data_IF_471862623929
#
_entry.id   IF_471862623929
#
_cell.length_a   1.000
_cell.length_b   1.000
_cell.length_c   1.000
_cell.angle_alpha   90.00
_cell.angle_beta   90.00
_cell.angle_gamma   90.00
#
_symmetry.space_group_name_H-M   'P 1'
#
loop_
_entity.id
_entity.type
_entity.pdbx_description
1 polymer ?
#
# COMPACT_ATOMS: atom_id res chain seq x y z
N UNK A 1 122.91 27.12 -9.43
CA UNK A 1 121.61 27.22 -9.34
C UNK A 1 120.85 26.62 -8.46
N UNK A 2 120.22 27.46 -7.39
CA UNK A 2 119.13 26.44 -6.59
C UNK A 2 118.08 26.23 -7.39
N UNK A 3 117.97 24.66 -6.92
CA UNK A 3 116.48 24.26 -7.40
C UNK A 3 115.35 24.75 -6.63
N UNK A 4 114.22 24.58 -7.23
CA UNK A 4 112.90 25.20 -7.10
C UNK A 4 111.98 24.35 -6.94
N UNK A 5 111.32 24.92 -6.01
CA UNK A 5 110.27 23.66 -5.90
C UNK A 5 109.14 23.73 -6.82
N UNK A 6 108.82 22.63 -7.15
CA UNK A 6 107.26 22.13 -8.30
C UNK A 6 106.29 23.28 -7.27
N UNK A 7 105.21 23.70 -8.54
CA UNK A 7 103.62 23.72 -7.89
C UNK A 7 103.20 23.78 -9.10
N UNK A 8 101.64 24.10 -9.14
CA UNK A 8 100.85 24.26 -10.34
C UNK A 8 100.79 24.59 -11.61
N UNK A 9 101.74 26.22 -10.81
CA UNK A 9 102.03 27.34 -12.10
C UNK A 9 103.29 27.09 -12.81
N UNK A 10 104.12 26.55 -11.89
CA UNK A 10 105.57 26.69 -11.54
C UNK A 10 106.09 25.41 -11.81
N UNK A 11 107.11 24.98 -12.80
CA UNK A 11 108.12 23.77 -12.98
C UNK A 11 109.39 23.91 -11.99
N UNK A 12 109.71 22.77 -10.82
CA UNK A 12 110.33 22.94 -10.03
C UNK A 12 110.64 20.94 -9.80
N UNK A 13 111.56 20.98 -8.56
CA UNK A 13 111.65 19.53 -8.35
C UNK A 13 110.52 19.34 -6.76
N UNK A 14 110.20 18.31 -6.71
CA UNK A 14 108.91 17.89 -5.62
C UNK A 14 109.38 16.50 -4.83
N UNK A 15 108.94 16.65 -3.51
CA UNK A 15 109.08 15.72 -2.92
C UNK A 15 107.75 14.24 -2.83
N UNK A 16 107.62 13.27 -3.45
CA UNK A 16 107.04 12.20 -3.55
C UNK A 16 106.04 11.36 -2.36
N UNK A 17 105.04 11.07 -2.26
CA UNK A 17 104.47 10.67 -0.99
C UNK A 17 103.61 9.67 -1.57
N UNK A 18 103.84 8.04 -0.73
CA UNK A 18 102.62 7.62 -0.75
C UNK A 18 101.46 7.52 0.04
N UNK A 19 101.35 8.47 0.82
CA UNK A 19 100.26 8.76 1.68
C UNK A 19 98.94 8.92 1.01
N UNK A 20 97.74 8.26 1.45
CA UNK A 20 96.39 7.78 0.34
C UNK A 20 95.61 8.80 1.00
N UNK A 21 95.82 9.80 2.07
CA UNK A 21 95.08 10.88 2.55
C UNK A 21 95.74 12.40 2.71
N UNK A 22 96.99 12.57 1.85
CA UNK A 22 97.31 13.78 2.19
C UNK A 22 96.73 14.98 1.65
N UNK A 23 96.71 16.12 2.32
CA UNK A 23 96.29 17.30 2.01
C UNK A 23 97.08 18.48 1.63
N UNK A 24 98.39 17.80 1.83
CA UNK A 24 99.28 18.19 1.26
C UNK A 24 99.73 18.84 -0.33
N UNK A 25 99.71 20.29 -0.98
CA UNK A 25 99.77 20.80 -2.32
C UNK A 25 101.12 20.43 -2.54
N UNK A 26 102.18 20.51 -1.88
CA UNK A 26 103.84 20.93 -1.91
C UNK A 26 104.03 19.60 -2.68
N UNK A 27 103.70 17.63 -2.36
CA UNK A 27 103.96 16.73 -2.80
C UNK A 27 103.21 16.14 -4.15
N UNK A 28 104.17 15.20 -4.20
CA UNK A 28 103.32 14.68 -5.74
C UNK A 28 103.18 13.26 -5.27
N UNK A 29 102.25 12.54 -5.48
CA UNK A 29 101.64 11.17 -5.69
C UNK A 29 102.39 10.81 -5.91
N UNK A 30 102.81 9.44 -5.33
CA UNK A 30 103.47 8.05 -6.30
C UNK A 30 102.42 7.44 -6.68
N UNK A 31 103.24 6.29 -7.69
CA UNK A 31 101.85 5.43 -8.55
C UNK A 31 101.53 4.60 -6.99
N UNK A 32 102.13 4.24 -6.03
CA UNK A 32 101.62 3.18 -4.91
C UNK A 32 100.85 4.15 -4.05
N UNK A 33 100.54 5.28 -3.73
CA UNK A 33 99.65 6.10 -3.61
C UNK A 33 98.20 5.91 -4.62
N UNK A 34 98.45 6.07 -6.08
CA UNK A 34 97.41 6.18 -6.26
C UNK A 34 96.81 4.45 -6.58
N UNK A 35 97.51 3.62 -6.97
CA UNK A 35 97.50 2.01 -6.84
C UNK A 35 96.28 1.90 -5.64
N UNK A 36 97.24 2.57 -4.41
CA UNK A 36 96.21 2.15 -3.06
C UNK A 36 95.03 2.48 -2.69
N UNK A 37 94.80 4.00 -2.99
CA UNK A 37 93.46 4.67 -3.39
C UNK A 37 92.29 3.77 -4.49
N UNK A 38 93.12 3.65 -5.38
CA UNK A 38 92.14 2.66 -6.53
C UNK A 38 92.33 1.33 -5.85
N UNK A 39 92.68 0.97 -4.69
CA UNK A 39 92.44 -0.68 -4.47
C UNK A 39 91.67 -0.44 -3.60
N UNK A 40 91.24 0.57 -2.92
CA UNK A 40 90.47 1.40 -1.71
C UNK A 40 88.87 1.36 -2.13
N UNK A 41 89.30 2.39 -3.06
CA UNK A 41 87.68 2.94 -3.33
C UNK A 41 87.12 1.57 -4.70
N UNK A 42 87.51 0.77 -5.34
CA UNK A 42 87.19 -0.38 -5.78
C UNK A 42 86.81 -1.50 -4.90
N UNK A 43 87.89 -1.64 -3.66
CA UNK A 43 87.26 -2.73 -2.51
C UNK A 43 86.31 -2.04 -1.99
N UNK A 44 85.18 -0.49 -1.69
CA UNK A 44 84.43 -0.17 -0.97
C UNK A 44 82.99 -0.17 -2.19
N UNK A 45 83.54 -0.63 -3.18
CA UNK A 45 81.96 -0.60 -3.97
C UNK A 45 81.48 -1.98 -4.31
N UNK A 46 80.95 -2.05 -2.25
CA UNK A 46 79.78 -3.50 -2.56
C UNK A 46 78.82 -3.49 -2.93
N UNK A 47 77.60 -3.42 -4.44
CA UNK A 47 76.73 -3.32 -4.65
C UNK A 47 75.82 -4.19 -3.34
N UNK A 48 74.94 -3.38 -2.91
CA UNK A 48 73.96 -3.99 -1.99
C UNK A 48 72.46 -3.95 -2.39
N UNK A 49 72.01 -5.31 -2.30
CA UNK A 49 70.35 -4.99 -2.73
C UNK A 49 69.39 -3.65 -2.09
N UNK A 50 68.64 -3.25 -2.62
CA UNK A 50 67.59 -2.65 -1.97
C UNK A 50 66.49 -3.34 -1.14
N UNK A 51 65.81 -2.81 0.03
CA UNK A 51 65.37 -3.43 1.21
C UNK A 51 64.39 -2.11 1.20
N UNK A 52 62.91 -2.60 2.13
CA UNK A 52 62.40 -1.17 2.28
C UNK A 52 63.19 -1.05 3.60
N UNK A 53 64.09 -1.43 4.25
CA UNK A 53 65.00 -0.50 5.07
C UNK A 53 66.27 -0.43 5.07
N UNK A 54 66.63 -0.25 3.68
CA UNK A 54 68.23 -0.35 3.46
C UNK A 54 67.66 0.06 1.81
N UNK A 55 68.85 1.08 1.43
CA UNK A 55 69.13 2.03 0.22
C UNK A 55 69.36 1.07 -0.29
N UNK A 56 69.89 0.63 -1.50
CA UNK A 56 70.87 -0.55 -2.16
C UNK A 56 70.07 -0.10 -4.10
N UNK A 57 70.75 -1.35 -5.02
CA UNK A 57 70.50 -1.61 -5.75
C UNK A 57 68.67 -2.79 -5.99
N UNK A 58 67.77 -2.11 -7.01
CA UNK A 58 67.12 -3.38 -7.29
C UNK A 58 66.91 -4.01 -8.98
N UNK A 59 66.39 -4.87 -9.52
CA UNK A 59 65.73 -5.20 -10.23
C UNK A 59 64.95 -5.03 -11.00
N UNK A 60 64.26 -4.41 -11.96
CA UNK A 60 63.23 -3.72 -12.38
C UNK A 60 62.31 -4.89 -12.81
N UNK A 61 60.84 -5.23 -12.55
CA UNK A 61 60.23 -5.84 -13.02
C UNK A 61 59.02 -5.41 -13.80
N UNK A 62 58.51 -5.54 -15.48
CA UNK A 62 57.38 -5.18 -15.86
C UNK A 62 56.15 -6.14 -15.41
N UNK A 63 55.99 -7.27 -14.66
CA UNK A 63 54.72 -8.29 -14.16
C UNK A 63 53.49 -7.46 -13.53
N UNK A 64 52.70 -7.68 -13.70
CA UNK A 64 51.58 -6.97 -13.11
C UNK A 64 50.90 -7.59 -11.85
N UNK A 65 51.52 -8.65 -11.85
CA UNK A 65 50.91 -10.06 -10.52
C UNK A 65 52.28 -10.58 -9.42
N UNK A 66 53.27 -9.37 -9.72
CA UNK A 66 54.48 -9.58 -8.92
C UNK A 66 53.55 -10.12 -7.62
N UNK A 67 54.45 -10.71 -6.65
CA UNK A 67 54.22 -10.56 -5.16
C UNK A 67 55.82 -10.52 -4.78
N UNK A 68 57.13 -10.29 -5.66
CA UNK A 68 57.76 -10.20 -4.87
C UNK A 68 58.20 -8.83 -4.85
N UNK A 69 58.97 -8.61 -3.67
CA UNK A 69 59.32 -7.30 -2.59
C UNK A 69 60.76 -6.75 -2.68
N UNK A 70 61.12 -7.76 -3.92
CA UNK A 70 63.02 -7.17 -4.00
C UNK A 70 62.60 -6.92 -5.24
N UNK A 71 61.54 -6.90 -5.91
CA UNK A 71 61.69 -6.09 -7.63
C UNK A 71 60.96 -4.79 -7.27
N UNK A 72 61.18 -3.95 -8.12
CA UNK A 72 60.71 -2.32 -8.51
C UNK A 72 60.00 -2.41 -9.53
N UNK A 73 58.60 -2.19 -9.54
CA UNK A 73 57.50 -1.93 -10.72
C UNK A 73 58.58 -0.98 -11.62
N UNK A 74 58.11 -1.35 -12.89
CA UNK A 74 58.30 -0.24 -14.20
C UNK A 74 57.19 0.49 -14.27
N UNK A 75 57.48 1.92 -15.39
CA UNK A 75 56.43 2.56 -15.41
C UNK A 75 55.24 1.83 -16.56
N UNK A 76 55.96 0.77 -17.21
CA UNK A 76 54.96 -0.16 -18.07
C UNK A 76 54.61 -1.11 -17.45
N UNK A 77 54.70 -1.47 -15.97
CA UNK A 77 53.86 -2.76 -15.24
C UNK A 77 52.54 -1.33 -14.74
N UNK A 78 53.16 -0.47 -14.24
CA UNK A 78 51.95 0.76 -13.51
C UNK A 78 50.76 1.43 -14.78
N UNK A 79 51.73 1.16 -16.00
CA UNK A 79 50.58 1.45 -17.17
C UNK A 79 49.98 0.47 -17.60
N UNK A 80 49.88 -0.80 -17.53
CA UNK A 80 49.40 -1.88 -17.98
C UNK A 80 48.33 -1.94 -16.39
N UNK A 81 48.60 -1.84 -15.45
CA UNK A 81 47.37 -2.09 -14.58
C UNK A 81 46.78 -0.96 -14.45
N UNK A 82 47.02 0.57 -14.88
CA UNK A 82 45.90 1.30 -15.07
C UNK A 82 45.05 1.06 -16.09
N UNK A 83 45.15 0.71 -17.53
CA UNK A 83 44.65 0.58 -18.12
C UNK A 83 43.57 -0.56 -18.68
N UNK A 84 43.82 -1.73 -17.40
CA UNK A 84 43.16 -2.59 -17.04
C UNK A 84 42.29 -2.22 -15.85
N UNK A 85 42.71 -1.74 -14.84
CA UNK A 85 41.44 -1.30 -14.30
C UNK A 85 40.70 -0.04 -14.74
N UNK A 86 41.00 0.46 -15.74
CA UNK A 86 39.96 1.92 -16.80
C UNK A 86 39.11 0.94 -17.42
N UNK A 87 39.43 0.01 -17.87
CA UNK A 87 38.68 -0.76 -18.66
C UNK A 87 37.62 -1.67 -17.95
N UNK A 88 37.19 -1.68 -16.47
CA UNK A 88 36.30 -2.35 -16.09
C UNK A 88 35.09 -1.60 -15.19
N UNK A 89 34.01 -1.42 -15.67
CA UNK A 89 32.61 -1.02 -15.30
C UNK A 89 32.95 0.29 -15.97
N UNK A 90 33.16 0.60 -17.31
CA UNK A 90 33.28 1.64 -17.91
C UNK A 90 32.25 2.27 -18.16
N UNK A 91 32.71 3.86 -17.38
CA UNK A 91 31.15 4.83 -17.74
C UNK A 91 30.36 5.16 -18.90
N UNK A 92 31.03 5.10 -20.18
CA UNK A 92 30.92 5.04 -21.08
C UNK A 92 30.24 3.77 -21.92
N UNK A 93 30.51 3.07 -21.60
CA UNK A 93 29.96 1.38 -21.84
C UNK A 93 28.60 1.19 -20.98
N UNK A 94 28.11 2.43 -19.92
CA UNK A 94 26.70 2.21 -19.47
C UNK A 94 26.33 0.23 -19.21
N UNK A 95 27.58 -0.02 -18.62
CA UNK A 95 27.22 -1.86 -18.41
C UNK A 95 27.95 -2.76 -19.05
N UNK A 96 28.06 -2.26 -20.60
CA UNK A 96 28.00 -3.38 -21.79
C UNK A 96 28.94 -4.50 -21.27
N UNK A 97 29.70 -3.90 -20.95
CA UNK A 97 31.31 -4.82 -20.34
C UNK A 97 30.70 -6.04 -19.13
N UNK A 98 29.69 -5.94 -18.69
CA UNK A 98 29.20 -6.11 -17.24
C UNK A 98 28.93 -8.10 -18.26
N UNK A 99 29.90 -8.73 -17.76
CA UNK A 99 29.39 -10.53 -17.99
C UNK A 99 28.58 -11.08 -17.21
N UNK A 100 27.35 -11.37 -17.97
CA UNK A 100 25.97 -12.37 -17.50
C UNK A 100 25.00 -11.05 -16.74
N UNK A 101 24.88 -10.01 -17.34
CA UNK A 101 24.40 -8.82 -17.13
C UNK A 101 23.03 -9.52 -16.09
N UNK A 102 22.13 -10.60 -16.59
CA UNK A 102 21.27 -11.10 -15.67
C UNK A 102 21.12 -11.60 -14.23
N UNK A 103 22.38 -11.68 -13.92
CA UNK A 103 23.16 -12.30 -12.59
C UNK A 103 23.47 -11.11 -12.27
N UNK A 104 24.10 -10.39 -12.84
CA UNK A 104 24.46 -8.90 -12.41
C UNK A 104 23.41 -8.09 -11.61
N UNK A 105 21.97 -8.02 -12.80
CA UNK A 105 20.91 -7.50 -11.72
C UNK A 105 20.56 -8.46 -10.88
N UNK A 106 20.30 -9.30 -10.69
CA UNK A 106 20.10 -10.23 -9.44
C UNK A 106 20.73 -10.05 -8.15
N UNK A 107 22.05 -9.78 -8.44
CA UNK A 107 22.76 -9.88 -7.25
C UNK A 107 22.95 -8.01 -7.00
N UNK A 108 22.63 -6.79 -7.73
CA UNK A 108 22.48 -5.80 -7.30
C UNK A 108 20.77 -5.63 -6.57
N UNK A 109 19.64 -6.48 -6.94
CA UNK A 109 18.50 -6.35 -6.58
C UNK A 109 18.21 -4.84 -7.20
N UNK A 110 18.38 -5.30 -8.58
CA UNK A 110 17.68 -4.43 -9.77
C UNK A 110 16.38 -4.98 -10.07
N UNK A 111 15.41 -4.12 -10.66
CA UNK A 111 14.28 -4.44 -11.28
C UNK A 111 14.72 -4.64 -12.84
N UNK A 112 14.62 -6.34 -12.94
CA UNK A 112 14.34 -6.91 -14.15
C UNK A 112 13.12 -6.66 -15.42
N UNK A 113 13.10 -5.83 -16.08
CA UNK A 113 12.60 -5.27 -17.27
C UNK A 113 12.11 -6.50 -18.22
N UNK A 114 11.51 -7.28 -18.36
CA UNK A 114 11.30 -8.24 -19.94
C UNK A 114 10.17 -8.01 -21.05
N UNK A 115 10.99 -7.21 -21.92
CA UNK A 115 10.31 -6.88 -23.34
C UNK A 115 9.13 -5.82 -22.81
N UNK A 116 8.61 -4.33 -24.10
CA UNK A 116 7.72 -3.67 -23.83
C UNK A 116 6.20 -3.98 -24.57
N UNK A 117 6.47 -5.03 -25.07
CA UNK A 117 5.74 -5.64 -26.24
C UNK A 117 5.54 -7.02 -26.22
N UNK A 118 5.29 -7.56 -24.80
CA UNK A 118 5.02 -9.17 -24.82
C UNK A 118 3.77 -9.63 -24.98
N UNK A 119 3.88 -10.81 -25.77
CA UNK A 119 2.51 -11.32 -26.37
C UNK A 119 2.39 -12.75 -25.98
N UNK A 120 0.98 -12.83 -25.29
CA UNK A 120 1.06 -14.11 -24.21
C UNK A 120 0.14 -14.98 -25.60
N UNK A 121 0.02 -14.76 -26.67
CA UNK A 121 -0.98 -15.39 -27.62
C UNK A 121 -2.40 -15.34 -26.95
N UNK A 122 -3.31 -15.74 -27.65
CA UNK A 122 -4.87 -15.45 -27.76
C UNK A 122 -5.04 -16.83 -26.68
N UNK A 123 -6.26 -16.66 -25.53
CA UNK A 123 -6.87 -17.49 -25.53
C UNK A 123 -7.11 -17.34 -23.80
N UNK A 124 -7.24 -18.23 -22.82
CA UNK A 124 -7.67 -18.01 -21.33
C UNK A 124 -6.91 -18.70 -20.57
N UNK A 125 -6.26 -18.07 -19.75
CA UNK A 125 -5.15 -18.66 -18.35
C UNK A 125 -6.03 -18.82 -17.03
N UNK A 126 -5.81 -19.54 -16.27
CA UNK A 126 -5.92 -19.95 -14.83
C UNK A 126 -4.88 -19.43 -14.00
N UNK A 127 -4.79 -18.94 -13.15
CA UNK A 127 -3.75 -18.45 -12.49
C UNK A 127 -2.68 -19.46 -12.29
N UNK A 128 -2.59 -20.33 -11.79
CA UNK A 128 -1.66 -21.27 -12.34
C UNK A 128 -1.05 -21.34 -13.04
N UNK A 129 -1.27 -21.36 -14.33
CA UNK A 129 -0.94 -21.44 -15.58
C UNK A 129 -0.37 -20.17 -16.02
N UNK A 130 -1.12 -18.99 -15.47
CA UNK A 130 0.06 -17.73 -15.81
C UNK A 130 1.15 -17.73 -14.56
N UNK A 131 1.15 -18.93 -13.65
CA UNK A 131 2.19 -18.96 -12.72
C UNK A 131 3.44 -19.58 -13.40
N UNK A 132 3.21 -20.18 -14.26
CA UNK A 132 3.80 -21.09 -14.51
C UNK A 132 4.46 -20.41 -16.01
N UNK A 133 4.06 -19.39 -16.74
CA UNK A 133 4.72 -18.71 -17.46
C UNK A 133 5.30 -17.73 -17.00
N UNK A 134 4.92 -17.46 -16.21
CA UNK A 134 6.23 -15.87 -15.19
C UNK A 134 7.52 -16.87 -14.80
N UNK A 135 7.18 -18.51 -14.59
CA UNK A 135 8.24 -18.80 -14.08
C UNK A 135 9.36 -19.18 -15.61
N UNK A 136 8.98 -19.74 -16.29
CA UNK A 136 9.21 -19.91 -17.76
C UNK A 136 10.25 -18.66 -18.01
N UNK A 137 9.82 -17.04 -17.97
CA UNK A 137 10.20 -16.23 -17.74
C UNK A 137 11.19 -16.10 -16.97
N UNK A 138 11.83 -16.67 -16.16
CA UNK A 138 12.40 -16.29 -15.10
C UNK A 138 12.34 -15.37 -14.23
N UNK A 139 10.73 -15.00 -14.08
CA UNK A 139 10.35 -13.71 -13.20
C UNK A 139 10.87 -14.10 -11.37
N UNK A 140 10.67 -15.23 -11.12
CA UNK A 140 10.89 -15.57 -9.81
C UNK A 140 12.48 -15.91 -9.70
N UNK A 141 13.23 -15.72 -10.78
CA UNK A 141 14.29 -15.52 -10.88
C UNK A 141 15.20 -14.66 -10.16
N UNK A 142 14.78 -13.40 -9.89
CA UNK A 142 15.20 -12.01 -10.01
C UNK A 142 14.21 -11.48 -8.39
N UNK A 143 14.61 -10.51 -7.23
CA UNK A 143 13.77 -10.11 -6.41
C UNK A 143 12.29 -9.20 -6.38
N UNK A 144 12.85 -8.43 -8.03
CA UNK A 144 11.79 -7.79 -8.79
C UNK A 144 11.85 -7.83 -10.41
N UNK A 145 10.77 -8.29 -10.91
CA UNK A 145 10.58 -8.61 -12.21
C UNK A 145 9.38 -8.28 -13.03
N UNK A 146 9.64 -7.49 -14.05
CA UNK A 146 8.50 -6.79 -14.80
C UNK A 146 8.15 -6.99 -16.17
N UNK A 147 7.43 -6.99 -16.59
CA UNK A 147 6.94 -6.84 -18.09
C UNK A 147 5.49 -5.78 -18.35
N UNK A 148 5.24 -5.97 -19.99
CA UNK A 148 4.29 -4.76 -20.42
C UNK A 148 3.87 -5.93 -21.60
N UNK A 149 2.86 -6.03 -21.16
CA UNK A 149 1.86 -7.24 -22.42
C UNK A 149 2.07 -6.10 -23.75
N UNK A 150 1.85 -6.89 -24.66
CA UNK A 150 1.69 -5.94 -26.13
C UNK A 150 0.05 -5.63 -26.09
N UNK A 151 -0.37 -4.64 -26.99
CA UNK A 151 -1.21 -3.43 -27.14
C UNK A 151 -2.46 -4.51 -28.23
N UNK A 152 -2.14 -5.62 -28.58
CA UNK A 152 -2.59 -6.57 -28.91
C UNK A 152 -3.82 -6.95 -28.37
N UNK A 153 -5.10 -6.98 -28.62
CA UNK A 153 -6.15 -7.84 -28.09
C UNK A 153 -6.24 -9.45 -28.06
N UNK A 154 -6.25 -9.62 -29.48
CA UNK A 154 -6.12 -11.00 -30.28
C UNK A 154 -5.09 -11.70 -29.33
N UNK A 155 -4.02 -11.05 -29.12
CA UNK A 155 -2.24 -11.66 -29.26
C UNK A 155 -2.17 -11.74 -27.85
N UNK A 156 -2.90 -11.38 -26.42
CA UNK A 156 -3.00 -11.50 -25.29
C UNK A 156 -3.76 -12.33 -24.73
N UNK A 157 -3.71 -13.16 -23.32
CA UNK A 157 -4.42 -14.04 -22.75
C UNK A 157 -5.49 -13.45 -21.59
N UNK A 158 -6.35 -14.14 -21.48
CA UNK A 158 -7.21 -13.54 -20.08
C UNK A 158 -7.12 -14.35 -18.92
N UNK A 159 -6.29 -14.05 -17.64
CA UNK A 159 -6.81 -14.87 -16.76
C UNK A 159 -8.02 -14.82 -15.85
N UNK A 160 -9.09 -15.75 -15.92
CA UNK A 160 -10.68 -15.93 -15.62
C UNK A 160 -10.84 -16.58 -14.16
N UNK A 161 -10.20 -16.92 -13.68
CA UNK A 161 -10.47 -18.11 -12.04
C UNK A 161 -9.86 -16.59 -10.91
N UNK A 162 -9.95 -15.22 -10.97
CA UNK A 162 -9.52 -14.52 -10.43
C UNK A 162 -10.42 -14.15 -8.87
N UNK A 163 -11.51 -14.57 -9.06
CA UNK A 163 -13.13 -14.26 -8.60
C UNK A 163 -13.05 -12.70 -8.28
N UNK A 164 -12.18 -11.72 -8.68
CA UNK A 164 -12.53 -10.37 -8.42
C UNK A 164 -12.18 -9.78 -9.81
N UNK A 165 -13.06 -10.48 -10.91
CA UNK A 165 -12.75 -9.94 -12.17
C UNK A 165 -11.50 -10.55 -13.29
N UNK A 166 -12.02 -10.70 -14.50
CA UNK A 166 -11.25 -11.05 -15.50
C UNK A 166 -9.83 -10.18 -15.65
N UNK A 167 -9.09 -10.65 -15.91
CA UNK A 167 -7.53 -10.10 -16.33
C UNK A 167 -6.74 -10.13 -17.57
N UNK A 168 -7.06 -9.21 -18.36
CA UNK A 168 -6.43 -9.29 -19.75
C UNK A 168 -5.41 -9.02 -19.99
N UNK A 169 -4.29 -9.29 -20.44
CA UNK A 169 -3.16 -9.06 -20.05
C UNK A 169 -2.46 -8.28 -21.48
N UNK A 170 -3.50 -7.30 -22.65
CA UNK A 170 -3.30 -6.94 -23.63
C UNK A 170 -2.68 -5.48 -22.89
N UNK A 171 -1.40 -5.15 -23.39
CA UNK A 171 -1.16 -3.81 -22.92
C UNK A 171 -0.97 -3.51 -21.00
N UNK A 172 -0.83 -4.57 -20.72
CA UNK A 172 -1.37 -4.87 -18.77
C UNK A 172 0.66 -4.67 -18.65
N UNK A 173 0.56 -3.58 -17.47
CA UNK A 173 1.46 -3.96 -16.77
C UNK A 173 1.82 -5.01 -15.66
N UNK A 174 2.78 -5.85 -16.08
CA UNK A 174 2.51 -7.04 -14.97
C UNK A 174 4.20 -6.93 -14.00
N UNK A 175 4.18 -6.82 -12.45
CA UNK A 175 5.26 -6.60 -12.00
C UNK A 175 5.57 -8.10 -11.35
N UNK A 176 6.33 -8.80 -10.60
CA UNK A 176 6.25 -10.13 -10.17
C UNK A 176 7.69 -9.21 -8.63
N UNK A 177 7.12 -9.43 -7.22
CA UNK A 177 8.12 -9.24 -6.81
C UNK A 177 8.47 -10.83 -5.81
N UNK A 178 9.53 -10.67 -5.10
CA UNK A 178 9.82 -12.27 -4.35
C UNK A 178 10.35 -13.21 -5.07
N UNK A 179 9.40 -14.80 -4.75
CA UNK A 179 10.11 -16.23 -5.19
C UNK A 179 8.88 -16.64 -5.16
N UNK A 180 8.67 -17.64 -6.26
CA UNK A 180 8.07 -18.96 -6.53
C UNK A 180 6.85 -19.39 -5.49
N UNK A 181 7.86 -19.41 -4.19
CA UNK A 181 7.28 -19.65 -3.36
C UNK A 181 6.49 -18.86 -2.06
N UNK A 182 6.83 -17.74 -2.38
CA UNK A 182 6.30 -16.74 -1.66
C UNK A 182 6.59 -15.17 -2.72
N UNK A 183 5.05 -15.43 -3.21
CA UNK A 183 5.14 -14.30 -4.57
C UNK A 183 4.43 -13.47 -3.91
N UNK A 184 4.36 -12.15 -4.37
CA UNK A 184 3.43 -11.06 -5.00
C UNK A 184 3.97 -10.57 -6.43
N UNK A 185 2.03 -10.69 -6.79
CA UNK A 185 2.03 -10.29 -8.57
C UNK A 185 1.40 -8.99 -8.30
N UNK A 186 1.71 -8.22 -9.24
CA UNK A 186 0.96 -6.34 -9.39
C UNK A 186 0.46 -6.51 -10.73
N UNK A 187 -0.86 -7.04 -11.27
CA UNK A 187 -1.25 -6.39 -12.63
C UNK A 187 -1.95 -5.13 -12.61
N UNK A 188 -1.41 -4.61 -13.81
CA UNK A 188 -2.07 -3.19 -13.65
C UNK A 188 -2.71 -2.89 -15.46
N UNK A 189 -3.83 -3.22 -15.86
CA UNK A 189 -4.58 -3.23 -16.58
C UNK A 189 -4.83 -1.74 -17.19
N UNK A 190 -4.63 -1.65 -19.00
CA UNK A 190 -5.23 -0.17 -19.22
C UNK A 190 -6.54 0.06 -19.07
N UNK A 191 -6.49 1.35 -19.74
CA UNK A 191 -8.14 2.10 -19.90
C UNK A 191 -9.11 1.35 -21.22
N UNK A 192 -8.68 0.33 -22.08
CA UNK A 192 -9.62 -0.33 -22.63
C UNK A 192 -8.91 -1.96 -22.54
N UNK A 193 -10.15 -2.79 -22.87
CA UNK A 193 -10.04 -4.19 -23.37
C UNK A 193 -10.82 -4.52 -23.82
N UNK A 194 -11.22 -6.09 -24.59
CA UNK A 194 -12.05 -6.88 -25.31
C UNK A 194 -11.84 -8.19 -24.61
N UNK A 195 -13.18 -9.00 -24.76
CA UNK A 195 -13.42 -10.32 -24.15
C UNK A 195 -13.42 -10.05 -22.89
N UNK A 196 -14.09 -9.28 -22.11
CA UNK A 196 -14.78 -9.25 -21.04
C UNK A 196 -13.63 -9.05 -20.17
N UNK A 197 -12.30 -8.41 -20.02
CA UNK A 197 -11.20 -8.37 -19.08
C UNK A 197 -11.45 -6.49 -18.54
N UNK A 198 -11.29 -6.81 -17.49
CA UNK A 198 -11.39 -5.18 -16.77
C UNK A 198 -10.29 -4.66 -16.05
N UNK A 199 -10.89 -3.08 -17.18
CA UNK A 199 -10.04 -1.93 -17.58
C UNK A 199 -9.68 -1.23 -16.29
N UNK A 200 -8.75 -0.01 -16.15
CA UNK A 200 -8.54 0.72 -15.16
C UNK A 200 -8.82 0.03 -13.89
N UNK A 201 -7.89 -1.26 -13.88
CA UNK A 201 -7.54 -1.79 -12.58
C UNK A 201 -6.44 -1.85 -12.14
N UNK A 202 -6.33 -1.69 -10.41
CA UNK A 202 -4.96 -3.03 -10.21
C UNK A 202 -4.96 -4.28 -9.80
N UNK A 203 -4.97 -5.60 -10.04
CA UNK A 203 -4.64 -6.40 -9.69
C UNK A 203 -4.20 -7.07 -9.15
N UNK A 204 -3.56 -7.37 -7.45
CA UNK A 204 -2.66 -8.15 -6.64
C UNK A 204 -2.90 -9.48 -6.23
N UNK A 205 -2.09 -10.43 -6.62
CA UNK A 205 -2.12 -11.52 -6.14
C UNK A 205 -0.80 -11.83 -5.10
N UNK A 206 -1.44 -12.71 -3.91
CA UNK A 206 -0.23 -12.78 -2.63
C UNK A 206 -0.36 -14.40 -2.48
N UNK A 207 0.77 -15.09 -2.82
CA UNK A 207 0.67 -16.69 -1.97
C UNK A 207 2.36 -16.56 -1.29
N UNK A 208 1.82 -16.57 0.02
CA UNK A 208 3.03 -17.06 1.20
C UNK A 208 2.85 -18.32 1.47
N UNK A 209 1.68 -19.70 0.47
CA UNK A 209 0.79 -20.79 1.85
C UNK A 209 0.21 -20.74 1.48
N UNK A 210 -0.83 -21.76 2.02
CA UNK A 210 -2.16 -22.19 2.25
C UNK A 210 -2.52 -21.62 3.22
N UNK A 211 -1.96 -21.37 4.45
CA UNK A 211 -2.28 -20.20 5.68
C UNK A 211 -2.09 -18.97 5.68
N UNK A 212 -1.36 -18.21 4.24
CA UNK A 212 -1.61 -16.97 4.00
C UNK A 212 -2.90 -16.90 3.15
N UNK A 213 -3.74 -17.41 3.11
CA UNK A 213 -5.34 -17.37 2.24
C UNK A 213 -4.81 -16.34 0.70
N UNK A 214 -3.98 -16.95 0.34
CA UNK A 214 -3.37 -17.09 -1.16
C UNK A 214 -4.82 -16.68 -2.06
N UNK A 215 -4.79 -15.19 -2.91
CA UNK A 215 -5.57 -15.03 -4.17
C UNK A 215 -5.53 -13.68 -4.74
N UNK A 216 -6.45 -13.81 -5.64
CA UNK A 216 -6.16 -12.22 -5.96
C UNK A 216 -7.06 -11.10 -5.35
N UNK A 217 -7.05 -9.75 -5.66
CA UNK A 217 -7.46 -8.63 -4.97
C UNK A 217 -7.56 -7.83 -5.54
N UNK A 218 -8.72 -7.15 -6.08
CA UNK A 218 -8.68 -5.82 -6.80
C UNK A 218 -8.84 -4.70 -6.40
N UNK A 219 -8.13 -3.22 -6.81
CA UNK A 219 -8.29 -2.41 -6.08
C UNK A 219 -9.19 -1.50 -6.69
N UNK A 220 -9.99 -0.66 -5.83
CA UNK A 220 -11.07 0.42 -6.12
C UNK A 220 -10.18 1.68 -6.78
N UNK A 221 -10.80 2.47 -7.54
CA UNK A 221 -9.94 3.69 -7.68
C UNK A 221 -11.49 4.86 -8.61
N UNK A 222 -11.21 5.89 -8.79
CA UNK A 222 -11.82 6.82 -9.23
C UNK A 222 -12.70 6.39 -10.28
N UNK A 223 -12.19 5.53 -11.32
CA UNK A 223 -12.29 4.78 -12.53
C UNK A 223 -12.90 3.26 -12.29
N UNK A 224 -12.50 2.74 -11.68
CA UNK A 224 -12.78 1.12 -11.28
C UNK A 224 -13.38 1.67 -9.32
N UNK A 225 -14.79 2.13 -9.96
CA UNK A 225 -15.48 2.43 -8.36
C UNK A 225 -16.19 0.68 -7.63
N UNK A 226 -16.27 1.18 -6.11
CA UNK A 226 -17.48 -0.24 -6.32
C UNK A 226 -19.03 -0.19 -6.18
N UNK A 227 -19.61 -0.88 -6.51
CA UNK A 227 -21.19 -0.92 -7.01
C UNK A 227 -21.96 -0.89 -5.68
N UNK A 228 -22.85 -0.03 -5.47
CA UNK A 228 -24.08 -0.18 -4.22
C UNK A 228 -23.93 -1.73 -3.50
N UNK A 229 -23.96 -2.63 -4.39
CA UNK A 229 -24.04 -4.35 -4.32
C UNK A 229 -22.72 -4.48 -3.60
N UNK A 230 -21.68 -4.20 -3.89
CA UNK A 230 -20.28 -5.19 -3.00
C UNK A 230 -19.88 -4.18 -2.25
N UNK A 231 -20.72 -3.38 -1.72
CA UNK A 231 -20.24 -2.80 -0.56
C UNK A 231 -21.12 -2.65 0.40
N UNK A 232 -22.56 -3.28 0.01
CA UNK A 232 -23.61 -3.15 0.65
C UNK A 232 -24.52 -1.65 1.10
N UNK A 233 -23.84 -0.72 -0.03
CA UNK A 233 -24.61 0.39 0.26
C UNK A 233 -25.76 0.69 -0.67
N UNK A 234 -26.52 1.64 -0.10
CA UNK A 234 -27.85 1.94 -0.85
C UNK A 234 -27.72 2.84 -1.61
N UNK A 235 -28.65 2.93 -2.71
CA UNK A 235 -28.32 4.02 -4.05
C UNK A 235 -29.10 5.47 -3.75
N UNK A 236 -28.55 6.47 -3.99
CA UNK A 236 -29.21 7.84 -3.44
C UNK A 236 -30.13 8.28 -3.60
N UNK A 237 -31.27 7.22 -4.88
CA UNK A 237 -32.63 7.26 -5.10
C UNK A 237 -33.12 5.86 -5.12
N UNK A 238 -32.54 5.03 -4.20
CA UNK A 238 -33.15 3.34 -4.29
C UNK A 238 -34.45 3.70 -3.32
N UNK A 239 -35.53 2.73 -3.78
CA UNK A 239 -36.76 2.65 -2.77
C UNK A 239 -36.43 1.44 -1.80
N UNK A 240 -36.05 1.35 -0.37
CA UNK A 240 -35.80 1.29 0.64
C UNK A 240 -36.21 -0.14 1.39
N UNK A 241 -36.92 -0.78 -0.11
CA UNK A 241 -37.30 -1.94 -0.38
C UNK A 241 -36.95 -3.29 0.31
N UNK A 242 -35.47 -3.50 0.28
CA UNK A 242 -34.48 -4.38 0.23
C UNK A 242 -33.44 -4.17 1.49
N UNK A 243 -33.81 -2.57 2.04
CA UNK A 243 -33.29 -2.37 3.33
C UNK A 243 -33.10 -3.36 4.34
N UNK A 244 -32.36 -3.99 5.02
CA UNK A 244 -32.67 -4.71 6.44
C UNK A 244 -32.12 -3.88 7.30
N UNK A 245 -32.33 -2.53 6.82
CA UNK A 245 -32.36 -1.56 7.86
C UNK A 245 -34.20 -0.81 8.31
N UNK A 246 -34.87 -1.27 7.44
CA UNK A 246 -36.30 -1.43 7.30
C UNK A 246 -37.35 -2.21 7.43
N UNK A 247 -36.17 -3.60 8.06
CA UNK A 247 -36.84 -5.03 8.43
C UNK A 247 -37.66 -4.55 9.73
N UNK A 248 -38.62 -5.26 10.19
CA UNK A 248 -38.68 -5.10 11.94
C UNK A 248 -37.88 -5.93 12.25
N UNK A 249 -37.14 -5.27 13.76
CA UNK A 249 -36.23 -5.47 14.49
C UNK A 249 -36.73 -6.14 15.52
N UNK A 250 -37.57 -6.83 15.51
CA UNK A 250 -37.99 -7.71 16.09
C UNK A 250 -39.06 -7.29 17.08
N UNK A 251 -39.64 -8.47 18.48
CA UNK A 251 -40.63 -8.20 19.21
C UNK A 251 -39.99 -7.24 20.65
N UNK A 252 -39.99 -6.15 20.55
CA UNK A 252 -39.59 -5.45 21.85
C UNK A 252 -40.71 -4.74 22.77
N UNK A 253 -40.76 -4.52 24.18
CA UNK A 253 -41.22 -4.13 25.59
C UNK A 253 -41.28 -3.12 25.16
N UNK A 254 -43.29 -2.43 24.88
CA UNK A 254 -43.46 -1.33 25.13
C UNK A 254 -42.64 -0.05 25.99
N UNK A 255 -42.08 0.78 25.85
CA UNK A 255 -41.50 1.59 26.65
C UNK A 255 -42.20 2.36 27.45
N UNK A 256 -41.96 2.87 28.61
CA UNK A 256 -42.64 3.15 29.58
C UNK A 256 -41.72 4.40 30.22
N UNK A 257 -42.59 5.13 31.23
CA UNK A 257 -42.22 6.62 31.74
C UNK A 257 -41.72 7.18 30.78
N UNK A 258 -40.69 7.88 31.20
CA UNK A 258 -39.43 8.50 30.25
C UNK A 258 -38.35 8.04 29.46
N UNK A 259 -38.22 6.74 29.54
CA UNK A 259 -37.54 5.45 28.08
C UNK A 259 -37.73 6.13 27.28
N UNK A 260 -36.73 5.76 26.59
CA UNK A 260 -36.51 6.31 25.43
C UNK A 260 -35.85 5.32 23.73
N UNK A 261 -36.05 5.30 23.02
CA UNK A 261 -35.81 4.35 21.85
C UNK A 261 -34.87 5.34 20.94
N UNK A 262 -34.56 4.38 20.22
CA UNK A 262 -33.30 4.27 19.44
C UNK A 262 -33.53 5.50 18.22
N UNK A 263 -32.40 6.65 18.09
CA UNK A 263 -32.89 7.35 16.96
C UNK A 263 -33.13 6.99 15.38
N UNK A 264 -33.88 7.77 15.11
CA UNK A 264 -34.54 7.43 13.71
C UNK A 264 -35.45 6.81 13.49
N UNK A 265 -35.74 6.32 12.65
CA UNK A 265 -36.83 5.36 12.07
C UNK A 265 -37.12 3.81 12.48
N UNK A 266 -37.69 3.09 13.41
CA UNK A 266 -37.37 2.12 13.86
C UNK A 266 -38.65 1.17 13.94
N UNK A 267 -38.38 0.05 13.19
CA UNK A 267 -39.96 -0.68 13.31
C UNK A 267 -40.08 -2.19 14.09
N UNK A 268 -40.98 -2.46 14.85
CA UNK A 268 -41.13 -3.51 16.01
C UNK A 268 -42.21 -3.84 15.53
N UNK A 269 -42.28 -5.18 16.48
CA UNK A 269 -43.65 -6.22 16.49
C UNK A 269 -44.00 -5.75 17.72
N UNK A 270 -45.57 -5.87 17.48
CA UNK A 270 -46.34 -6.08 19.28
C UNK A 270 -46.34 -7.73 18.96
N UNK A 271 -45.96 -8.22 20.66
CA UNK A 271 -46.48 -9.68 20.85
C UNK A 271 -46.43 -10.02 22.36
N UNK A 272 -47.47 -9.76 23.00
CA UNK A 272 -47.62 -9.74 24.22
C UNK A 272 -46.71 -8.87 25.13
N UNK A 273 -46.27 -7.95 24.84
CA UNK A 273 -45.03 -6.96 25.16
C UNK A 273 -45.29 -5.59 25.93
N UNK A 274 -47.19 -5.02 26.33
CA UNK A 274 -46.87 -4.22 26.89
C UNK A 274 -47.83 -3.08 26.31
N UNK A 275 -47.87 -3.45 24.52
CA UNK A 275 -48.45 -2.31 24.08
C UNK A 275 -50.21 -2.54 24.44
N UNK A 276 -50.41 -1.31 23.67
CA UNK A 276 -52.31 -2.03 24.03
C UNK A 276 -52.79 -2.76 23.66
N UNK A 277 -52.26 -3.31 22.49
CA UNK A 277 -53.29 -4.56 21.71
C UNK A 277 -51.73 -5.89 21.78
N UNK A 278 -52.60 -6.93 21.81
CA UNK A 278 -51.72 -8.64 21.98
C UNK A 278 -50.50 -8.33 20.85
N UNK A 279 -51.23 -8.03 20.07
CA UNK A 279 -50.68 -8.35 18.24
C UNK A 279 -50.36 -6.71 17.16
N UNK A 280 -49.54 -6.83 16.75
CA UNK A 280 -49.50 -5.43 16.38
C UNK A 280 -47.93 -5.22 15.37
N UNK A 281 -47.71 -4.38 15.12
CA UNK A 281 -46.54 -3.42 14.30
C UNK A 281 -46.49 -1.89 14.86
N UNK A 282 -45.24 -1.64 15.19
CA UNK A 282 -45.40 -0.30 15.63
C UNK A 282 -44.47 0.33 14.76
N UNK A 283 -44.22 1.53 14.33
CA UNK A 283 -43.51 2.63 14.03
C UNK A 283 -43.15 3.67 15.11
N UNK A 284 -41.58 3.51 15.15
CA UNK A 284 -41.12 4.44 16.63
C UNK A 284 -40.43 5.62 15.59
N UNK A 285 -40.32 6.84 15.97
CA UNK A 285 -39.78 8.01 15.12
C UNK A 285 -39.40 9.01 16.34
N UNK A 286 -37.89 8.87 16.32
CA UNK A 286 -37.29 9.69 17.15
C UNK A 286 -36.06 10.79 16.53
N UNK A 287 -36.14 11.83 16.90
CA UNK A 287 -34.93 13.33 16.32
C UNK A 287 -33.90 12.56 17.04
N UNK A 288 -33.01 13.03 16.06
CA UNK A 288 -31.56 13.05 16.17
C UNK A 288 -30.53 13.80 17.12
N UNK A 289 -31.11 15.00 16.96
CA UNK A 289 -30.48 15.96 17.86
C UNK A 289 -31.80 16.26 18.85
N UNK A 290 -33.06 16.63 18.43
CA UNK A 290 -34.46 16.97 19.47
C UNK A 290 -34.63 15.58 20.28
N UNK A 291 -34.61 15.22 21.24
CA UNK A 291 -34.91 14.23 22.11
C UNK A 291 -36.54 13.95 21.79
N UNK A 292 -37.41 14.13 20.81
CA UNK A 292 -39.03 14.24 20.68
C UNK A 292 -39.11 12.82 20.14
N UNK A 293 -39.85 11.90 20.53
CA UNK A 293 -40.22 11.01 19.82
C UNK A 293 -41.74 10.79 19.58
N UNK A 294 -42.32 9.99 18.99
CA UNK A 294 -43.41 9.39 18.71
C UNK A 294 -43.53 7.79 18.02
N UNK A 295 -44.57 7.83 18.17
CA UNK A 295 -44.96 6.22 18.21
C UNK A 295 -46.31 5.79 17.67
N UNK A 296 -46.30 4.68 16.22
CA UNK A 296 -47.77 5.03 15.50
C UNK A 296 -48.07 2.79 15.88
N UNK A 297 -48.92 2.42 16.63
CA UNK A 297 -49.44 1.18 16.69
C UNK A 297 -50.18 1.01 15.76
N UNK A 298 -50.18 -0.08 14.51
CA UNK A 298 -50.83 -0.94 14.10
C UNK A 298 -51.29 -2.12 15.07
N UNK A 299 -52.61 -2.39 15.54
CA UNK A 299 -52.83 -4.06 15.91
C UNK A 299 -53.11 -4.77 15.03
N UNK A 300 -52.94 -5.71 14.83
CA UNK A 300 -53.99 -7.03 14.43
C UNK A 300 -55.06 -7.61 14.57
N UNK A 301 -56.64 -7.70 13.94
CA UNK A 301 -57.71 -7.68 14.41
C UNK A 301 -57.84 -9.30 14.60
N UNK A 302 -56.76 -10.30 14.80
CA UNK A 302 -56.98 -11.70 15.11
C UNK A 302 -58.12 -12.19 14.42
N UNK A 303 -58.67 -12.07 13.26
CA UNK A 303 -59.56 -12.54 12.54
C UNK A 303 -59.47 -11.98 11.74
N UNK A 304 -59.22 -12.89 9.78
CA UNK A 304 -59.45 -12.24 8.52
C UNK A 304 -60.24 -11.04 7.82
N UNK A 305 -59.74 -9.86 7.59
CA UNK A 305 -60.78 -8.40 7.31
C UNK A 305 -61.52 -8.06 8.64
N UNK A 306 -61.20 -8.54 9.63
CA UNK A 306 -62.05 -7.99 11.17
C UNK A 306 -61.23 -6.61 11.06
N UNK A 307 -61.49 -5.18 11.97
CA UNK A 307 -61.03 -4.44 12.34
C UNK A 307 -60.05 -4.36 13.47
N UNK A 308 -59.24 -3.51 12.57
CA UNK A 308 -57.36 -3.51 13.90
C UNK A 308 -57.60 -1.96 14.33
N UNK A 309 -56.85 -2.11 15.11
CA UNK A 309 -57.37 -0.72 15.87
C UNK A 309 -55.81 -0.19 15.81
N UNK A 310 -55.70 1.11 16.06
CA UNK A 310 -55.02 1.64 15.61
C UNK A 310 -54.37 2.98 16.58
N UNK A 311 -52.99 3.32 17.29
CA UNK A 311 -53.03 4.11 18.01
C UNK A 311 -51.88 4.90 17.93
N UNK A 312 -51.67 5.81 18.49
CA UNK A 312 -50.49 6.97 18.30
C UNK A 312 -50.20 7.10 20.02
N UNK A 313 -48.95 8.04 19.89
CA UNK A 313 -48.54 8.61 21.18
C UNK A 313 -46.96 9.54 21.29
N UNK A 314 -46.76 10.15 22.23
CA UNK A 314 -45.66 10.82 21.56
C UNK A 314 -45.01 11.53 23.04
N UNK A 315 -44.04 11.73 22.87
CA UNK A 315 -42.94 12.27 23.63
C UNK A 315 -42.13 13.39 23.81
N UNK A 316 -42.39 14.64 24.46
CA UNK A 316 -42.02 15.92 24.00
C UNK A 316 -40.04 16.13 24.41
N UNK A 317 -39.98 16.57 23.47
CA UNK A 317 -38.27 16.78 23.24
C UNK A 317 -37.64 17.59 24.34
N UNK A 318 -37.84 16.80 25.41
CA UNK A 318 -36.97 17.33 27.04
C UNK A 318 -36.90 16.45 27.65
N UNK A 319 -35.77 15.53 28.28
CA UNK A 319 -35.42 14.37 28.61
C UNK A 319 -36.05 14.07 29.98
N UNK A 320 -36.51 14.81 30.40
CA UNK A 320 -37.92 14.10 31.91
C UNK A 320 -38.88 14.13 31.41
N UNK A 321 -39.77 14.23 29.85
CA UNK A 321 -41.04 13.93 29.41
C UNK A 321 -41.06 12.66 29.79
N UNK A 322 -42.24 12.21 30.52
CA UNK A 322 -43.24 10.79 30.13
C UNK A 322 -43.82 10.91 28.48
N UNK A 323 -44.06 9.76 28.11
CA UNK A 323 -44.35 9.32 27.15
C UNK A 323 -46.07 9.73 27.62
N UNK A 324 -46.90 10.28 26.26
CA UNK A 324 -48.05 10.38 26.28
C UNK A 324 -49.04 8.88 26.55
N UNK A 325 -50.16 8.97 27.23
CA UNK A 325 -51.09 8.00 27.03
C UNK A 325 -51.18 7.39 25.79
N UNK A 326 -51.71 6.12 25.57
CA UNK A 326 -52.03 5.78 23.77
C UNK A 326 -53.29 6.55 23.93
N UNK A 327 -53.37 7.27 22.59
CA UNK A 327 -54.64 7.67 22.01
C UNK A 327 -54.82 6.83 20.60
N UNK A 328 -56.36 6.01 20.87
CA UNK A 328 -56.84 5.32 20.10
C UNK A 328 -57.18 6.38 18.73
N UNK A 329 -57.17 5.68 17.94
CA UNK A 329 -57.99 6.03 16.57
C UNK A 329 -58.98 5.52 15.75
N UNK A 330 -60.02 6.16 15.85
CA UNK A 330 -61.29 6.14 15.60
C UNK A 330 -61.44 6.12 14.45
N UNK A 331 -62.38 5.57 13.35
CA UNK A 331 -63.01 5.84 12.04
C UNK A 331 -64.53 5.86 12.48
N UNK A 332 -65.48 6.52 11.02
CA UNK A 332 -67.05 6.67 11.10
C UNK A 332 -67.61 4.95 10.78
N UNK A 333 -66.49 3.79 10.51
CA UNK A 333 -67.12 2.59 10.42
C UNK A 333 -66.71 1.73 11.92
N UNK A 334 -65.90 2.52 12.96
CA UNK A 334 -65.16 2.08 13.85
C UNK A 334 -65.46 3.14 15.01
N UNK A 335 -66.69 4.01 15.60
CA UNK A 335 -66.51 4.94 16.09
C UNK A 335 -66.19 4.44 17.82
N UNK A 336 -66.25 5.21 18.70
CA UNK A 336 -65.76 4.86 19.81
C UNK A 336 -67.16 4.39 21.09
N UNK A 337 -66.93 3.27 21.79
CA UNK A 337 -68.29 3.23 22.40
C UNK A 337 -68.88 4.46 22.89
N UNK A 338 -68.94 5.36 23.24
CA UNK A 338 -69.37 6.55 23.74
C UNK A 338 -69.98 7.96 22.76
N UNK A 339 -69.94 7.33 21.54
CA UNK A 339 -70.42 8.11 20.44
C UNK A 339 -71.92 8.02 20.45
N UNK A 340 -72.18 9.48 21.55
CA UNK A 340 -73.28 10.15 21.34
C UNK A 340 -73.83 10.83 20.07
N UNK A 341 -74.73 10.82 19.52
CA UNK A 341 -74.97 11.42 17.75
C UNK A 341 -75.63 12.64 18.79
N UNK A 342 -74.88 13.76 17.97
CA UNK A 342 -74.99 15.07 17.49
C UNK A 342 -76.16 15.11 17.61
N UNK A 343 -77.19 15.72 18.87
CA UNK A 343 -78.68 16.57 18.88
C UNK A 343 -79.47 15.11 20.10
N UNK A 344 -78.44 13.96 20.60
CA UNK A 344 -78.66 12.95 21.22
C UNK A 344 -79.61 13.19 22.69
N UNK A 345 -80.53 13.18 23.26
CA UNK A 345 -80.77 13.41 24.50
C UNK A 345 -79.91 12.82 25.75
N UNK A 346 -78.78 13.08 26.99
CA UNK A 346 -78.32 12.32 27.49
C UNK A 346 -79.08 12.47 29.03
N UNK A 347 -79.78 11.40 29.22
CA UNK A 347 -80.02 11.47 30.27
C UNK A 347 -79.26 11.73 31.79
N UNK A 348 -79.91 12.89 32.54
CA UNK A 348 -78.90 13.61 33.50
C UNK A 348 -79.49 13.31 35.02
N UNK A 349 -79.06 12.78 35.91
CA UNK A 349 -79.17 12.00 37.27
C UNK A 349 -79.92 13.07 37.87
N UNK A 350 -79.95 14.67 37.61
CA UNK A 350 -80.12 15.69 38.39
C UNK A 350 -81.31 16.39 37.48
N UNK A 351 -81.95 17.30 38.30
CA UNK A 351 -82.76 18.34 37.49
C UNK A 351 -82.25 19.62 37.38
N UNK A 352 -81.25 19.96 37.61
CA UNK A 352 -80.39 21.05 37.61
C UNK A 352 -79.41 20.76 36.16
N UNK A 353 -79.43 21.80 35.32
CA UNK A 353 -78.82 21.59 34.10
C UNK A 353 -77.52 21.87 34.10
N UNK A 354 -76.62 20.84 33.76
CA UNK A 354 -74.64 21.41 34.02
C UNK A 354 -74.54 22.88 32.88
N UNK A 355 -73.80 23.40 33.09
CA UNK A 355 -73.25 24.60 32.28
C UNK A 355 -73.20 24.12 30.92
N UNK A 356 -73.65 24.94 29.68
CA UNK A 356 -73.33 24.26 28.92
C UNK A 356 -74.90 23.76 27.94
N UNK A 357 -75.62 22.99 29.00
CA UNK A 357 -76.85 22.07 28.19
C UNK A 357 -77.85 22.77 28.05
N UNK A 358 -79.06 22.15 27.44
CA UNK A 358 -80.38 22.62 27.56
C UNK A 358 -81.03 21.33 28.59
N UNK A 359 -82.35 21.74 29.10
CA UNK A 359 -83.26 20.92 29.45
C UNK A 359 -84.25 20.76 28.14
N UNK A 360 -84.20 19.34 28.14
CA UNK A 360 -85.21 19.05 26.77
C UNK A 360 -86.83 18.45 27.69
N UNK A 361 -87.58 18.95 27.84
CA UNK A 361 -88.72 18.81 27.90
C UNK A 361 -89.57 18.85 26.85
N UNK A 362 -89.80 18.63 25.65
CA UNK A 362 -90.48 18.45 24.53
C UNK A 362 -90.86 19.67 23.49
N UNK A 363 -89.75 20.45 24.42
CA UNK A 363 -89.69 21.96 23.66
C UNK A 363 -89.28 21.59 21.96
N UNK A 364 -90.05 22.69 21.50
CA UNK A 364 -89.91 22.38 19.46
C UNK A 364 -88.37 22.98 19.38
N UNK A 365 -87.93 22.15 18.37
CA UNK A 365 -86.44 22.67 18.39
C UNK A 365 -86.52 23.49 17.06
N UNK A 366 -85.70 25.37 17.48
CA UNK A 366 -85.59 26.44 16.12
C UNK A 366 -83.97 25.86 15.71
N UNK A 367 -83.94 25.70 14.58
CA UNK A 367 -82.61 25.53 13.89
C UNK A 367 -81.72 26.95 13.68
N UNK A 368 -82.04 27.83 14.05
CA UNK A 368 -81.60 29.31 13.88
C UNK A 368 -81.09 29.43 15.21
N UNK A 369 -81.12 29.10 15.85
CA UNK A 369 -80.71 29.12 17.45
C UNK A 369 -79.21 28.79 18.03
N UNK A 370 -78.89 27.80 17.61
CA UNK A 370 -77.63 26.45 17.72
C UNK A 370 -76.27 26.58 16.26
#
# INVERSE_FOLDING_TARGET
>A
MALEDASTTKKGIVQLSSATNSTSESLAATPKAVKAAYDLANGKYTAQDATTAQKGIIQLSSATNSTSETLAATPKAVKAANDNAEKRLQKDQNGADIPGKDTFTKNIGACRAFGGSVSTTTGNWTTAQFIEWLDSQGAFNHPYWMCKGSWSYGNNKIITDTDCGNIHLAGAVIEVMGIKSAMTIRITTPTTSTGGGTTNAQFTYINHGTDYSPGWRRDYNSRNKPTASEIGALPSGGTAVSSVNLASKGRVTALTDNTQGAAGLELYEVYNNGYPTAYGNIIHLKGMTAVGEGELLIGWSGTSGAHAPAFIRSRRDTTDANWSPWAQLYTSAHPPAEFYPVGAPIPWPSDTVPSGYALMQGQTFDKSAY
#
